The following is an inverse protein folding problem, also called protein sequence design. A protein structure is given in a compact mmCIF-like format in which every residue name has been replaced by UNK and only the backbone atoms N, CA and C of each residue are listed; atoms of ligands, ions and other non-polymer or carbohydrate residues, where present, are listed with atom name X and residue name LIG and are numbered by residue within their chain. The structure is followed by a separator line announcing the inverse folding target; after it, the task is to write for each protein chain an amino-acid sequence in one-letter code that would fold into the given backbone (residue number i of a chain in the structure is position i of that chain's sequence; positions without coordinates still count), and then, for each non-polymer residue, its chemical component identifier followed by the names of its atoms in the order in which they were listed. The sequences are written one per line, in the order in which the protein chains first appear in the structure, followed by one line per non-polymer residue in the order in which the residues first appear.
data_IF_486596267180
#
_entry.id   IF_486596267180
#
_cell.length_a   1.000
_cell.length_b   1.000
_cell.length_c   1.000
_cell.angle_alpha   90.00
_cell.angle_beta   90.00
_cell.angle_gamma   90.00
#
_symmetry.space_group_name_H-M   'P 1'
#
loop_
_entity.id
_entity.type
_entity.pdbx_description
1 polymer ?
#
# COMPACT_ATOMS: atom_id res chain seq x y z
N UNK A 1 18.18 -9.92 24.32
CA UNK A 1 18.17 -9.41 23.34
C UNK A 1 18.69 -7.76 22.92
N UNK A 2 19.28 -8.48 21.72
CA UNK A 2 20.23 -7.26 20.87
C UNK A 2 18.78 -5.95 20.79
N UNK A 3 18.78 -4.71 20.71
CA UNK A 3 18.41 -3.79 21.45
C UNK A 3 19.05 -2.91 19.92
N UNK A 4 18.01 -2.70 19.54
CA UNK A 4 18.39 -1.83 18.24
C UNK A 4 18.83 0.08 19.10
N UNK A 5 19.22 0.85 17.95
CA UNK A 5 19.91 1.88 18.46
C UNK A 5 18.66 3.21 19.57
N UNK A 6 17.30 2.73 18.71
CA UNK A 6 16.12 3.12 19.71
C UNK A 6 15.51 2.29 20.67
N UNK A 7 16.30 1.35 21.38
CA UNK A 7 15.78 1.10 22.58
C UNK A 7 14.61 -0.06 21.95
N UNK A 8 14.34 -0.48 20.58
CA UNK A 8 13.56 -1.34 20.05
C UNK A 8 13.94 -2.82 20.32
N UNK A 9 13.24 -3.97 20.85
CA UNK A 9 13.69 -5.14 20.12
C UNK A 9 14.18 -5.26 18.54
N UNK A 10 15.44 -5.29 18.55
CA UNK A 10 15.68 -5.96 17.09
C UNK A 10 15.12 -6.91 16.39
N UNK A 11 13.81 -6.32 15.76
CA UNK A 11 12.92 -7.18 14.99
C UNK A 11 13.31 -7.42 13.56
N UNK A 12 14.43 -6.56 13.25
CA UNK A 12 15.21 -6.60 11.78
C UNK A 12 16.51 -6.00 12.15
N UNK A 13 17.35 -7.63 11.84
CA UNK A 13 18.75 -7.03 11.49
C UNK A 13 19.61 -6.13 10.70
N UNK A 14 19.23 -5.07 10.27
CA UNK A 14 20.06 -4.09 9.83
C UNK A 14 21.52 -3.66 10.05
N UNK A 15 22.37 -3.75 8.83
CA UNK A 15 23.65 -3.10 8.86
C UNK A 15 23.62 -1.63 9.96
N UNK A 16 24.78 -1.74 10.94
CA UNK A 16 24.94 -0.49 11.68
C UNK A 16 24.82 0.85 10.85
N UNK A 17 25.89 0.68 9.82
CA UNK A 17 26.41 1.60 8.44
C UNK A 17 24.93 2.01 7.69
N UNK A 18 24.19 1.32 7.43
CA UNK A 18 22.74 1.37 6.53
C UNK A 18 21.77 2.33 7.37
N UNK A 19 21.99 2.12 8.49
CA UNK A 19 20.67 3.18 9.87
C UNK A 19 22.24 4.26 9.62
N UNK A 20 22.53 4.26 9.72
CA UNK A 20 23.73 5.89 10.32
C UNK A 20 23.70 6.40 8.48
N UNK A 21 23.72 5.86 7.95
CA UNK A 21 23.71 6.85 5.82
C UNK A 21 22.48 7.03 6.08
N UNK A 22 21.24 6.25 6.45
CA UNK A 22 19.41 7.15 6.21
C UNK A 22 19.68 7.81 7.40
N UNK A 23 20.18 7.90 8.72
CA UNK A 23 19.76 8.87 9.23
C UNK A 23 20.67 10.43 8.66
N UNK A 24 21.90 10.10 8.11
CA UNK A 24 23.01 10.90 7.78
C UNK A 24 22.07 11.66 6.26
N UNK A 25 21.56 11.45 5.53
CA UNK A 25 20.23 11.62 4.13
C UNK A 25 18.97 12.23 5.26
N UNK A 26 18.67 11.33 5.70
CA UNK A 26 17.21 12.38 6.17
C UNK A 26 17.79 13.64 6.98
N UNK A 27 18.94 13.50 8.10
CA UNK A 27 19.46 15.18 8.56
C UNK A 27 19.25 16.39 7.51
N UNK A 28 20.18 15.77 6.42
CA UNK A 28 20.76 16.62 5.33
C UNK A 28 19.27 17.26 4.65
N UNK A 29 18.37 15.96 4.53
CA UNK A 29 16.86 16.32 3.96
C UNK A 29 16.12 17.43 4.65
N UNK A 30 16.76 17.79 6.34
CA UNK A 30 15.98 18.72 7.00
C UNK A 30 14.27 17.75 7.50
N UNK A 31 14.67 16.41 7.62
CA UNK A 31 13.27 15.92 8.13
C UNK A 31 13.60 15.61 9.67
N UNK A 32 14.71 15.29 10.28
CA UNK A 32 15.49 15.03 11.26
C UNK A 32 16.75 16.03 12.01
N UNK A 33 16.07 16.16 13.22
CA UNK A 33 17.70 16.97 14.12
C UNK A 33 18.88 15.81 14.88
N UNK A 34 19.04 15.99 15.27
CA UNK A 34 20.42 15.25 15.86
C UNK A 34 21.10 15.62 17.37
N UNK A 35 20.38 15.68 18.26
CA UNK A 35 21.02 16.43 19.52
C UNK A 35 21.31 15.31 20.39
N UNK A 36 22.45 15.62 20.55
CA UNK A 36 23.59 14.60 21.72
C UNK A 36 22.98 13.16 21.19
N UNK A 37 22.27 12.51 22.14
CA UNK A 37 22.05 10.86 21.98
C UNK A 37 20.41 10.91 20.89
N UNK A 38 20.27 11.77 21.03
CA UNK A 38 18.09 11.84 20.83
C UNK A 38 18.19 12.34 19.25
N UNK A 39 17.31 11.55 18.84
CA UNK A 39 16.81 11.92 17.49
C UNK A 39 15.20 12.97 17.26
N UNK A 40 15.36 14.10 16.96
CA UNK A 40 14.10 14.68 17.13
C UNK A 40 13.28 14.30 15.46
N UNK A 41 12.03 14.45 15.45
CA UNK A 41 11.46 15.03 14.02
C UNK A 41 11.20 16.52 14.20
N UNK A 42 11.51 16.90 12.98
CA UNK A 42 11.56 18.59 12.84
C UNK A 42 9.90 18.35 11.92
N UNK A 43 9.24 19.57 11.80
CA UNK A 43 8.11 20.01 11.18
C UNK A 43 8.13 19.47 9.75
N UNK A 44 8.71 19.77 9.42
CA UNK A 44 9.06 19.25 7.40
C UNK A 44 9.05 17.56 7.87
N UNK A 45 9.65 16.93 8.50
CA UNK A 45 9.49 15.63 8.56
C UNK A 45 8.38 14.77 9.44
N UNK A 46 7.98 15.83 10.48
CA UNK A 46 6.32 15.24 10.16
C UNK A 46 5.44 15.62 9.25
N UNK A 47 5.90 16.57 8.22
CA UNK A 47 4.60 16.91 7.34
C UNK A 47 4.99 15.81 5.94
N UNK A 48 6.14 15.04 6.47
CA UNK A 48 7.03 13.99 5.36
C UNK A 48 6.14 12.72 5.60
N UNK A 49 6.31 12.39 7.39
CA UNK A 49 5.21 11.18 7.48
C UNK A 49 3.87 11.17 7.26
N UNK A 50 2.88 12.27 7.76
CA UNK A 50 1.76 12.85 7.48
C UNK A 50 1.66 12.59 5.91
N UNK A 51 2.16 13.16 5.10
CA UNK A 51 2.11 12.58 3.55
C UNK A 51 2.45 11.13 3.05
N UNK A 52 3.42 10.89 4.36
CA UNK A 52 3.25 9.20 3.89
C UNK A 52 2.02 8.39 4.21
N UNK A 53 1.31 8.98 5.75
CA UNK A 53 0.45 7.91 6.20
C UNK A 53 -0.82 8.27 5.54
N UNK A 54 -0.97 9.42 5.02
CA UNK A 54 -2.15 9.89 4.40
C UNK A 54 -2.42 9.47 2.92
N UNK A 55 -1.03 8.48 2.37
CA UNK A 55 -1.01 8.44 1.15
C UNK A 55 -1.89 7.80 0.34
N UNK A 56 -2.56 6.49 1.56
CA UNK A 56 -3.71 6.32 0.82
C UNK A 56 -4.78 5.03 1.82
N UNK A 57 -5.53 5.76 2.28
CA UNK A 57 -6.79 4.80 2.87
C UNK A 57 -6.81 3.36 3.29
N UNK A 58 -6.69 2.90 3.91
CA UNK A 58 -6.95 1.21 3.88
C UNK A 58 -8.33 1.31 4.17
N UNK A 59 -9.19 0.59 3.58
CA UNK A 59 -9.90 0.17 3.61
C UNK A 59 -10.82 -1.58 4.30
N UNK A 60 -11.30 -1.90 4.96
CA UNK A 60 -11.60 -3.67 5.33
C UNK A 60 -12.26 -4.45 4.34
N UNK A 61 -11.98 -5.23 4.47
CA UNK A 61 -12.85 -6.24 3.30
C UNK A 61 -14.13 -6.82 3.39
N UNK A 62 -15.07 -6.27 3.14
CA UNK A 62 -16.51 -6.57 3.46
C UNK A 62 -16.93 -8.06 2.64
N UNK A 63 -15.77 -9.03 2.49
CA UNK A 63 -15.87 -10.12 1.72
C UNK A 63 -15.37 -10.89 2.64
N UNK A 64 -16.70 -12.14 2.75
CA UNK A 64 -16.08 -13.71 3.59
C UNK A 64 -15.00 -14.48 2.19
N UNK A 65 -13.98 -14.98 2.88
CA UNK A 65 -13.17 -15.88 1.96
C UNK A 65 -13.77 -16.48 0.69
N UNK A 66 -15.09 -17.30 0.81
CA UNK A 66 -15.17 -18.17 -0.10
C UNK A 66 -16.58 -17.63 -0.87
N UNK A 67 -16.40 -16.19 -1.50
CA UNK A 67 -17.79 -15.59 -1.93
C UNK A 67 -16.95 -15.83 -3.76
N UNK A 68 -18.44 -16.37 -4.64
CA UNK A 68 -18.08 -16.55 -5.93
C UNK A 68 -17.33 -15.52 -6.68
N UNK A 69 -16.27 -15.96 -7.01
CA UNK A 69 -15.36 -14.64 -7.99
C UNK A 69 -16.19 -14.34 -9.44
N UNK A 70 -16.97 -13.40 -9.38
CA UNK A 70 -17.90 -13.01 -10.65
C UNK A 70 -17.47 -11.69 -11.14
N UNK A 71 -16.31 -11.16 -10.71
CA UNK A 71 -15.98 -9.62 -11.04
C UNK A 71 -14.43 -9.52 -11.49
N UNK A 72 -14.40 -9.70 -12.97
CA UNK A 72 -12.56 -9.13 -13.24
C UNK A 72 -12.76 -7.56 -13.06
N UNK A 73 -11.31 -7.55 -12.72
CA UNK A 73 -10.88 -5.75 -12.46
C UNK A 73 -9.34 -5.71 -13.12
N UNK A 74 -9.63 -4.94 -14.38
CA UNK A 74 -8.55 -4.76 -15.41
C UNK A 74 -8.08 -3.21 -14.83
N UNK A 75 -6.69 -2.74 -14.86
CA UNK A 75 -6.09 -1.90 -14.60
C UNK A 75 -4.88 -1.63 -15.40
N UNK A 76 -4.84 -0.65 -16.19
CA UNK A 76 -3.57 0.70 -16.76
C UNK A 76 -3.29 1.85 -15.96
N UNK A 77 -1.91 1.61 -15.54
CA UNK A 77 -1.55 3.06 -14.43
C UNK A 77 -0.28 2.97 -14.75
N UNK A 78 -0.19 3.90 -15.18
CA UNK A 78 1.90 4.22 -15.35
C UNK A 78 2.75 4.14 -14.07
N UNK A 79 3.74 3.74 -14.44
CA UNK A 79 4.93 3.62 -13.97
C UNK A 79 4.96 4.96 -12.98
N UNK A 80 4.90 6.19 -13.64
CA UNK A 80 4.99 7.20 -12.97
C UNK A 80 4.32 6.91 -11.68
N UNK A 81 3.26 6.11 -11.45
CA UNK A 81 2.25 6.23 -10.43
C UNK A 81 2.46 4.65 -9.78
N UNK A 82 3.52 4.34 -9.65
CA UNK A 82 3.88 3.18 -8.77
C UNK A 82 3.17 2.61 -7.58
N UNK A 83 3.10 3.90 -6.64
CA UNK A 83 2.94 3.75 -5.82
C UNK A 83 1.21 3.17 -5.37
N UNK A 84 0.60 4.38 -6.35
CA UNK A 84 -1.15 4.16 -6.56
C UNK A 84 -1.37 2.66 -6.75
N UNK A 85 -0.65 2.21 -7.52
CA UNK A 85 -0.34 0.60 -8.70
C UNK A 85 -0.53 -0.14 -7.52
N UNK A 86 0.18 0.10 -6.42
CA UNK A 86 0.69 -1.34 -5.78
C UNK A 86 -0.35 -0.91 -4.68
N UNK A 87 -0.90 0.10 -3.75
CA UNK A 87 -1.57 0.31 -3.48
C UNK A 87 -3.40 -0.35 -3.61
N UNK A 88 -3.40 -0.38 -4.83
CA UNK A 88 -4.55 -1.01 -5.17
C UNK A 88 -4.68 -2.48 -4.99
N UNK A 89 -3.10 -3.02 -5.63
CA UNK A 89 -3.05 -4.01 -5.83
C UNK A 89 -3.11 -4.93 -4.26
N UNK A 90 -2.54 -4.01 -3.24
CA UNK A 90 -2.67 -4.39 -1.95
C UNK A 90 -4.22 -4.68 -1.15
N UNK A 91 -4.93 -3.84 -1.60
CA UNK A 91 -6.75 -3.85 -1.46
C UNK A 91 -7.39 -4.94 -2.17
N UNK A 92 -6.98 -4.73 -3.19
CA UNK A 92 -7.25 -6.65 -3.90
C UNK A 92 -7.20 -7.54 -3.50
N UNK A 93 -6.01 -7.68 -2.94
CA UNK A 93 -6.10 -8.73 -2.03
C UNK A 93 -6.63 -9.01 -0.81
N UNK A 94 -6.39 -7.58 -0.60
CA UNK A 94 -7.41 -7.71 0.95
C UNK A 94 -8.88 -8.30 0.55
N UNK A 95 -9.24 -8.03 -0.85
CA UNK A 95 -10.85 -7.84 -0.77
C UNK A 95 -10.95 -9.68 -1.52
N UNK A 96 -10.06 -10.36 -1.27
CA UNK A 96 -9.84 -11.95 -1.79
C UNK A 96 -9.82 -11.94 -3.19
N UNK A 97 -9.55 -11.15 -4.13
CA UNK A 97 -9.26 -11.03 -5.39
C UNK A 97 -7.84 -11.93 -5.62
N UNK A 98 -7.98 -12.50 -6.75
CA UNK A 98 -6.89 -13.64 -7.23
C UNK A 98 -6.29 -12.68 -8.65
N UNK A 99 -5.03 -13.01 -8.60
CA UNK A 99 -4.21 -11.94 -9.38
C UNK A 99 -4.23 -13.21 -10.95
N UNK A 100 -5.18 -13.12 -11.67
CA UNK A 100 -4.79 -13.90 -13.30
C UNK A 100 -3.50 -13.44 -13.77
N UNK A 101 -3.25 -12.35 -14.20
CA UNK A 101 -1.87 -11.88 -14.47
C UNK A 101 -1.32 -10.06 -13.88
N UNK A 102 -0.37 -9.85 -13.88
CA UNK A 102 -0.20 -9.00 -12.93
C UNK A 102 -1.11 -7.39 -13.32
N UNK A 103 -2.09 -7.22 -14.35
CA UNK A 103 -2.57 -6.12 -14.06
C UNK A 103 -4.20 -6.14 -14.26
N UNK A 104 -4.94 -7.85 -14.57
CA UNK A 104 -5.65 -8.07 -14.43
C UNK A 104 -6.36 -9.40 -13.17
N UNK A 105 -7.18 -9.11 -12.43
CA UNK A 105 -7.51 -9.74 -10.83
C UNK A 105 -8.80 -10.19 -11.17
N UNK A 106 -9.51 -11.03 -10.41
CA UNK A 106 -10.69 -11.81 -10.20
C UNK A 106 -11.06 -11.77 -8.93
N UNK A 107 -12.26 -11.38 -8.65
CA UNK A 107 -12.95 -11.76 -7.12
C UNK A 107 -14.58 -11.28 -6.89
N UNK A 108 -14.94 -11.38 -5.74
CA UNK A 108 -16.21 -11.34 -5.43
C UNK A 108 -16.56 -9.86 -5.64
N UNK A 109 -18.18 -9.63 -6.67
CA UNK A 109 -19.11 -8.28 -6.86
C UNK A 109 -19.71 -8.13 -5.71
N UNK A 110 -20.23 -7.01 -5.84
CA UNK A 110 -19.55 -5.73 -6.05
C UNK A 110 -18.53 -5.40 -4.92
N UNK A 111 -17.26 -4.68 -5.78
CA UNK A 111 -16.54 -3.52 -4.99
C UNK A 111 -16.79 -2.98 -3.92
N UNK A 112 -16.05 -2.78 -2.76
CA UNK A 112 -17.25 -1.87 -1.51
C UNK A 112 -17.24 -0.21 -2.21
N UNK A 113 -18.75 0.31 -2.08
CA UNK A 113 -18.60 1.94 -2.11
C UNK A 113 -17.63 2.45 -2.14
N UNK A 114 -17.67 2.74 -0.96
CA UNK A 114 -16.12 3.65 -0.16
C UNK A 114 -15.11 3.52 -0.66
N UNK A 115 -14.74 2.40 -1.38
CA UNK A 115 -13.21 2.46 -2.12
C UNK A 115 -13.38 2.70 -3.10
N UNK A 116 -14.54 2.66 -4.23
CA UNK A 116 -15.06 2.87 -5.31
C UNK A 116 -14.88 4.51 -5.51
N UNK A 117 -15.75 4.95 -4.25
CA UNK A 117 -15.42 6.59 -3.88
C UNK A 117 -13.77 7.38 -3.75
N UNK A 118 -13.24 6.57 -3.21
CA UNK A 118 -11.64 7.18 -2.75
C UNK A 118 -11.02 6.71 -4.37
N UNK A 119 -11.25 5.78 -4.89
CA UNK A 119 -10.62 5.84 -6.42
C UNK A 119 -10.90 6.97 -7.24
N UNK A 120 -12.71 7.13 -7.72
CA UNK A 120 -12.69 8.05 -7.83
C UNK A 120 -11.83 9.39 -7.47
N UNK A 121 -11.76 9.87 -6.06
CA UNK A 121 -11.26 11.00 -5.44
C UNK A 121 -9.87 11.08 -5.59
N UNK A 122 -9.12 9.88 -5.87
CA UNK A 122 -7.47 9.93 -6.42
C UNK A 122 -7.25 9.85 -7.89
N UNK A 123 -8.57 9.93 -8.49
CA UNK A 123 -8.50 10.27 -10.41
C UNK A 123 -7.72 8.73 -10.83
N UNK A 124 -8.08 7.71 -10.34
CA UNK A 124 -7.34 6.45 -10.87
C UNK A 124 -8.82 5.38 -11.22
N UNK A 125 -10.24 6.19 -11.26
CA UNK A 125 -11.39 5.17 -11.86
C UNK A 125 -11.02 5.46 -13.48
N UNK A 126 -10.54 6.42 -14.37
CA UNK A 126 -10.14 6.83 -15.76
C UNK A 126 -9.22 5.37 -15.96
N UNK A 127 -8.35 4.61 -15.29
CA UNK A 127 -7.63 3.69 -15.71
C UNK A 127 -7.75 2.42 -15.26
N UNK A 128 -8.87 2.38 -15.17
CA UNK A 128 -9.71 0.50 -14.35
C UNK A 128 -10.86 0.55 -15.46
N UNK A 129 -11.27 -0.81 -15.09
CA UNK A 129 -12.07 -0.98 -15.93
C UNK A 129 -12.58 -2.40 -15.30
N UNK A 130 -13.82 -2.57 -15.52
CA UNK A 130 -14.46 -3.88 -14.32
C UNK A 130 -15.75 -4.68 -15.59
N UNK A 131 -15.00 -5.86 -15.36
CA UNK A 131 -16.34 -6.45 -16.01
C UNK A 131 -17.03 -7.78 -15.14
N UNK A 132 -18.30 -7.78 -15.10
CA UNK A 132 -18.83 -8.45 -14.70
C UNK A 132 -18.24 -10.21 -15.35
N UNK A 133 -18.41 -11.07 -14.83
CA UNK A 133 -18.69 -12.71 -15.34
C UNK A 133 -19.92 -13.29 -15.26
N UNK A 134 -20.12 -13.64 -16.55
CA UNK A 134 -21.51 -14.14 -16.51
C UNK A 134 -21.35 -15.95 -15.74
N UNK A 135 -20.17 -16.67 -15.72
CA UNK A 135 -19.44 -17.33 -15.08
C UNK A 135 -18.75 -17.16 -14.02
N UNK A 136 -19.34 -17.96 -12.57
CA UNK A 136 -18.15 -17.65 -11.66
C UNK A 136 -16.73 -18.17 -11.75
N UNK A 137 -15.56 -17.34 -11.93
CA UNK A 137 -13.81 -18.14 -11.98
C UNK A 137 -13.47 -19.50 -11.03
N UNK A 138 -14.03 -20.40 -11.19
CA UNK A 138 -13.28 -21.51 -10.74
C UNK A 138 -11.82 -21.58 -11.35
N UNK A 139 -10.26 -21.46 -10.44
CA UNK A 139 -9.43 -21.84 -10.35
C UNK A 139 -9.81 -23.24 -10.32
N UNK A 140 -9.55 -24.00 -11.98
CA UNK A 140 -8.89 -25.13 -12.37
C UNK A 140 -7.72 -25.50 -11.69
N UNK A 141 -7.19 -26.05 -10.21
CA UNK A 141 -6.05 -26.58 -9.85
C UNK A 141 -5.38 -27.58 -10.82
#
# INVERSE_FOLDING_TARGET
MPVSIFGLPAIFSYKKQSINNTLCRLNKNGYISKENSCIFLLPSGRKYVENKKVRFLTFDSPFKKDLPKNLIVMFDIPEVKKAEREWFRFHLRKFSYDMIQKSVWVGPSPLPKDFLDYVKSIKLKNCIKTFKLAKSYSTQT
#
